data_IF_633448383132
#
_entry.id   IF_633448383132
#
_cell.length_a   1.000
_cell.length_b   1.000
_cell.length_c   1.000
_cell.angle_alpha   90.00
_cell.angle_beta   90.00
_cell.angle_gamma   90.00
#
_symmetry.space_group_name_H-M   'P 1'
#
loop_
_entity.id
_entity.type
_entity.pdbx_description
1 polymer ?
#
# COMPACT_ATOMS: atom_id res chain seq x y z
N UNK A 1 27.36 -4.34 -32.22
CA UNK A 1 26.56 -4.98 -31.34
C UNK A 1 24.71 -4.41 -31.05
N UNK A 2 23.85 -4.70 -32.23
CA UNK A 2 22.84 -4.45 -32.09
C UNK A 2 22.04 -4.72 -31.49
N UNK A 3 21.58 -3.58 -30.20
CA UNK A 3 20.63 -3.77 -29.09
C UNK A 3 19.45 -4.26 -30.12
N UNK A 4 18.63 -6.13 -29.72
CA UNK A 4 17.82 -6.13 -30.41
C UNK A 4 16.95 -5.38 -29.65
N UNK A 5 16.35 -4.31 -30.41
CA UNK A 5 15.11 -3.82 -30.15
C UNK A 5 13.68 -3.97 -29.53
N UNK A 6 13.58 -5.59 -29.43
CA UNK A 6 12.98 -6.17 -28.96
C UNK A 6 13.25 -6.48 -27.90
N UNK A 7 14.38 -6.89 -27.32
CA UNK A 7 14.86 -7.04 -25.68
C UNK A 7 14.86 -5.93 -25.04
N UNK A 8 14.99 -4.56 -25.93
CA UNK A 8 15.40 -3.48 -25.28
C UNK A 8 13.50 -2.84 -24.58
N UNK A 9 13.25 -3.05 -25.46
CA UNK A 9 11.40 -2.31 -25.13
C UNK A 9 11.01 -3.95 -24.28
N UNK A 10 11.39 -4.99 -24.18
CA UNK A 10 10.81 -5.66 -23.29
C UNK A 10 11.54 -5.70 -21.70
N UNK A 11 12.53 -4.82 -21.91
CA UNK A 11 13.17 -4.61 -20.48
C UNK A 11 12.74 -3.28 -19.79
N UNK A 12 12.29 -2.82 -20.96
CA UNK A 12 11.60 -1.55 -20.26
C UNK A 12 10.35 -1.65 -19.91
N UNK A 13 9.59 -2.42 -20.46
CA UNK A 13 7.93 -2.86 -19.61
C UNK A 13 8.22 -3.43 -18.83
N UNK A 14 9.44 -4.57 -18.09
CA UNK A 14 9.49 -4.98 -17.13
C UNK A 14 9.94 -4.00 -15.82
N UNK A 15 10.96 -2.83 -16.67
CA UNK A 15 10.97 -2.08 -15.28
C UNK A 15 10.18 -1.26 -14.88
N UNK A 16 9.35 -0.61 -15.93
CA UNK A 16 7.81 -0.18 -15.56
C UNK A 16 6.98 -0.64 -14.86
N UNK A 17 6.34 -1.97 -14.78
CA UNK A 17 5.75 -2.77 -14.04
C UNK A 17 6.44 -3.20 -12.27
N UNK A 18 7.56 -3.35 -12.52
CA UNK A 18 8.37 -3.27 -11.33
C UNK A 18 8.40 -1.96 -10.43
N UNK A 19 8.92 -0.83 -11.53
CA UNK A 19 8.45 0.54 -10.81
C UNK A 19 6.90 0.61 -10.36
N UNK A 20 5.75 0.46 -10.61
CA UNK A 20 4.70 0.19 -10.11
C UNK A 20 4.14 -0.42 -9.07
N UNK A 21 4.91 -2.00 -9.32
CA UNK A 21 4.92 -2.42 -8.18
C UNK A 21 4.83 -1.85 -6.76
N UNK A 22 6.57 -1.14 -6.82
CA UNK A 22 7.12 -0.53 -5.80
C UNK A 22 6.24 0.43 -4.94
N UNK A 23 6.00 0.96 -6.23
CA UNK A 23 4.78 2.22 -5.54
C UNK A 23 4.11 1.34 -4.72
N UNK A 24 2.50 0.50 -5.21
CA UNK A 24 1.96 0.07 -4.86
C UNK A 24 2.31 -0.21 -3.26
N UNK A 25 3.22 -0.82 -3.06
CA UNK A 25 3.83 -1.41 -1.47
C UNK A 25 4.71 -0.60 -1.03
N UNK A 26 4.93 0.44 -1.29
CA UNK A 26 5.50 1.72 -0.36
C UNK A 26 4.21 2.07 0.16
N UNK A 27 3.01 2.22 -0.93
CA UNK A 27 1.54 2.84 0.31
C UNK A 27 1.29 1.95 0.71
N UNK A 28 1.04 0.72 0.45
CA UNK A 28 0.42 -0.24 1.72
C UNK A 28 1.58 -0.38 2.93
N UNK A 29 2.53 -0.20 2.87
CA UNK A 29 3.33 0.22 3.65
C UNK A 29 3.08 1.70 4.82
N UNK A 30 2.79 2.59 4.44
CA UNK A 30 2.83 3.97 4.89
C UNK A 30 1.38 3.82 5.66
N UNK A 31 0.29 3.13 4.66
CA UNK A 31 -0.93 2.49 5.61
C UNK A 31 -1.20 2.06 6.77
N UNK A 32 0.15 0.46 6.76
CA UNK A 32 -0.25 -0.14 7.99
C UNK A 32 1.30 0.01 8.92
N UNK A 33 1.67 1.46 8.66
CA UNK A 33 2.51 2.13 9.84
C UNK A 33 1.47 3.14 10.49
N UNK A 34 0.62 3.39 9.54
CA UNK A 34 -0.33 4.77 10.31
C UNK A 34 -1.44 3.78 11.05
N UNK A 35 -1.94 2.30 10.05
CA UNK A 35 -2.34 1.47 11.16
C UNK A 35 -2.22 1.13 12.61
N UNK A 36 -0.66 0.98 12.80
CA UNK A 36 -0.17 0.84 13.95
C UNK A 36 0.37 2.04 14.50
N UNK A 37 -0.13 2.84 14.40
CA UNK A 37 0.32 4.23 14.97
C UNK A 37 -1.37 4.41 15.55
N UNK A 38 -2.14 4.23 15.18
CA UNK A 38 -3.03 4.40 16.21
C UNK A 38 -3.33 3.11 16.79
N UNK A 39 -3.27 1.97 16.37
CA UNK A 39 -2.98 1.18 17.54
C UNK A 39 -2.17 1.11 18.41
N UNK A 40 -0.77 1.95 18.60
CA UNK A 40 -0.17 2.20 19.79
C UNK A 40 -1.22 3.51 20.36
N UNK A 41 -1.48 4.28 19.92
CA UNK A 41 -2.68 4.90 20.64
C UNK A 41 -3.95 4.70 21.79
N UNK A 42 -4.08 3.58 21.18
CA UNK A 42 -5.35 3.33 21.89
C UNK A 42 -4.63 2.37 22.78
N UNK A 43 -3.76 1.53 22.78
CA UNK A 43 -2.93 0.56 23.57
C UNK A 43 -2.44 1.87 25.14
N UNK A 44 -1.80 2.93 24.14
CA UNK A 44 -1.28 3.91 25.82
C UNK A 44 -2.37 4.96 26.29
N UNK A 45 -3.25 5.14 25.81
CA UNK A 45 -4.66 6.25 26.40
C UNK A 45 -5.50 5.26 27.13
N UNK A 46 -6.54 6.22 27.52
CA UNK A 46 -7.56 5.95 28.13
C UNK A 46 -8.64 6.84 27.26
N UNK A 47 -9.03 6.16 26.61
CA UNK A 47 -9.83 6.73 25.25
C UNK A 47 -11.47 6.95 25.49
N UNK A 48 -11.67 8.39 25.54
CA UNK A 48 -13.35 8.11 25.43
C UNK A 48 -14.02 7.59 24.24
N UNK A 49 -14.94 7.10 24.34
CA UNK A 49 -15.87 6.72 23.41
C UNK A 49 -16.10 7.07 22.10
N UNK A 50 -16.07 8.74 22.40
CA UNK A 50 -15.93 9.44 21.09
C UNK A 50 -14.69 9.38 20.38
N UNK A 51 -13.52 9.25 20.86
CA UNK A 51 -12.27 9.16 20.18
C UNK A 51 -12.00 7.88 20.07
N UNK A 52 -12.69 6.69 20.59
CA UNK A 52 -12.84 5.51 20.09
C UNK A 52 -13.54 4.52 18.77
N UNK A 53 -14.67 5.84 18.97
CA UNK A 53 -15.38 5.36 17.47
C UNK A 53 -14.56 6.42 16.49
N UNK A 54 -13.87 7.32 16.64
CA UNK A 54 -13.32 8.14 15.70
C UNK A 54 -11.63 6.82 15.21
N UNK A 55 -10.98 6.46 16.13
CA UNK A 55 -10.20 5.76 15.71
C UNK A 55 -10.25 4.37 14.99
N UNK A 56 -11.78 4.00 15.25
CA UNK A 56 -12.14 2.75 14.61
C UNK A 56 -12.54 3.04 13.33
N UNK A 57 -13.55 4.35 13.05
CA UNK A 57 -13.35 4.93 11.43
C UNK A 57 -12.11 5.13 10.91
N UNK A 58 -10.96 5.32 11.21
CA UNK A 58 -10.00 5.89 10.37
C UNK A 58 -9.13 4.01 10.06
N UNK A 59 -9.06 3.72 11.36
CA UNK A 59 -8.61 1.91 11.21
C UNK A 59 -9.68 1.11 9.96
N UNK A 60 -10.89 1.47 9.65
CA UNK A 60 -11.84 0.79 8.97
C UNK A 60 -11.10 1.62 7.78
N UNK A 61 -11.26 2.91 7.34
CA UNK A 61 -10.37 3.34 5.96
C UNK A 61 -9.29 2.89 5.97
N UNK A 62 -8.41 2.89 6.75
CA UNK A 62 -7.02 2.11 6.51
C UNK A 62 -7.20 0.98 5.81
N UNK A 63 -7.90 0.07 6.25
CA UNK A 63 -8.25 -1.25 6.30
C UNK A 63 -9.09 -1.77 5.02
N UNK A 64 -9.49 -0.89 4.05
CA UNK A 64 -10.19 -0.17 2.93
C UNK A 64 -9.48 -0.28 2.09
N UNK A 65 -8.54 0.98 1.96
CA UNK A 65 -7.47 1.26 1.35
C UNK A 65 -6.42 0.25 1.15
N UNK A 66 -5.82 -0.15 2.30
CA UNK A 66 -4.70 -1.43 2.13
C UNK A 66 -5.28 -2.49 1.15
N UNK A 67 -6.79 -2.59 1.42
CA UNK A 67 -7.49 -4.05 0.33
C UNK A 67 -7.55 -4.16 -0.89
N UNK A 68 -7.71 -2.45 -1.49
CA UNK A 68 -7.68 -1.93 -2.22
C UNK A 68 -6.42 -2.00 -3.29
N UNK A 69 -5.36 -1.38 -2.70
CA UNK A 69 -3.98 -1.62 -2.84
C UNK A 69 -3.30 -2.86 -3.47
N UNK A 70 -4.03 -3.56 -2.67
CA UNK A 70 -3.84 -5.47 -2.77
C UNK A 70 -4.03 -5.53 -4.16
N UNK A 71 -5.59 -5.41 -4.22
CA UNK A 71 -5.87 -5.82 -5.61
C UNK A 71 -5.29 -5.14 -6.44
N UNK A 72 -5.01 -3.88 -6.64
CA UNK A 72 -4.51 -3.66 -8.00
C UNK A 72 -2.69 -4.16 -7.87
N UNK A 73 -2.08 -4.24 -6.48
CA UNK A 73 -0.89 -5.37 -6.70
C UNK A 73 -0.83 -6.46 -7.22
N UNK A 74 -2.40 -7.16 -6.85
CA UNK A 74 -2.47 -8.55 -7.69
C UNK A 74 -2.77 -8.45 -9.02
N UNK A 75 -3.05 -7.16 -9.63
CA UNK A 75 -3.57 -7.04 -11.39
C UNK A 75 -2.19 -6.67 -12.14
N UNK A 76 -0.99 -6.06 -11.68
CA UNK A 76 0.10 -5.62 -12.02
C UNK A 76 0.92 -7.00 -12.37
N UNK A 77 0.23 -8.12 -11.74
CA UNK A 77 1.21 -9.64 -11.94
C UNK A 77 0.34 -9.97 -13.24
N UNK A 78 0.41 -9.45 -14.41
CA UNK A 78 0.31 -10.41 -15.65
C UNK A 78 1.40 -10.52 -16.59
#
# INVERSE_FOLDING_TARGET
>A
MTINLEEKTFLETQIDELQKRDNLLAQIEQKLYAMRDLAALVHEGDLSADETDLVNEQFQTLKEEVHLLEQQLHTVIH
#
